data_IF_423450019595
#
_entry.id   IF_423450019595
#
_cell.length_a   1.000
_cell.length_b   1.000
_cell.length_c   1.000
_cell.angle_alpha   90.00
_cell.angle_beta   90.00
_cell.angle_gamma   90.00
#
_symmetry.space_group_name_H-M   'P 1'
#
loop_
_entity.id
_entity.type
_entity.pdbx_description
1 polymer ?
#
# COMPACT_ATOMS: atom_id res chain seq x y z
N UNK A 1 -22.73 -5.26 7.71
CA UNK A 1 -22.25 -5.28 6.57
C UNK A 1 -22.59 -3.56 5.76
N UNK A 2 -24.54 -3.57 6.35
CA UNK A 2 -24.89 -2.06 5.67
C UNK A 2 -24.71 -1.12 6.42
N UNK A 3 -24.82 -1.19 7.59
CA UNK A 3 -24.49 -0.38 8.56
C UNK A 3 -22.95 0.58 8.72
N UNK A 4 -21.81 -0.28 8.53
CA UNK A 4 -20.74 0.01 8.34
C UNK A 4 -20.77 0.81 7.23
N UNK A 5 -21.05 0.07 6.06
CA UNK A 5 -20.84 1.19 4.45
C UNK A 5 -21.71 2.38 4.85
N UNK A 6 -22.72 2.67 5.54
CA UNK A 6 -23.38 4.03 5.28
C UNK A 6 -22.33 4.92 6.52
N UNK A 7 -21.81 4.68 7.70
CA UNK A 7 -21.18 5.11 8.58
C UNK A 7 -20.18 5.47 7.81
N UNK A 8 -19.10 4.86 6.55
CA UNK A 8 -17.97 5.32 5.86
C UNK A 8 -18.62 6.16 5.04
N UNK A 9 -19.45 6.14 4.59
CA UNK A 9 -20.45 7.23 3.86
C UNK A 9 -20.34 8.58 4.04
N UNK A 10 -20.87 8.27 5.34
CA UNK A 10 -21.22 9.16 6.10
C UNK A 10 -19.65 10.23 6.22
N UNK A 11 -18.46 8.95 6.92
CA UNK A 11 -17.63 9.94 7.18
C UNK A 11 -17.04 10.68 5.97
N UNK A 12 -17.30 10.22 4.47
CA UNK A 12 -16.60 10.80 3.68
C UNK A 12 -17.43 12.13 3.00
N UNK A 13 -18.67 12.42 3.23
CA UNK A 13 -19.32 13.50 3.32
C UNK A 13 -19.24 14.65 4.02
N UNK A 14 -18.85 13.90 5.62
CA UNK A 14 -18.37 14.77 6.23
C UNK A 14 -17.10 15.83 6.27
N UNK A 15 -16.36 14.82 5.63
CA UNK A 15 -14.98 15.22 5.31
C UNK A 15 -14.87 16.12 4.47
N UNK A 16 -15.45 15.88 2.92
CA UNK A 16 -16.08 16.53 1.35
C UNK A 16 -16.50 17.64 2.30
N UNK A 17 -17.46 18.06 3.05
CA UNK A 17 -18.54 18.92 3.82
C UNK A 17 -17.35 20.31 4.10
N UNK A 18 -15.96 19.57 4.51
CA UNK A 18 -15.25 20.88 5.15
C UNK A 18 -14.28 21.70 4.37
N UNK A 19 -15.06 22.78 3.86
CA UNK A 19 -14.98 23.88 3.45
C UNK A 19 -13.51 24.68 3.89
N UNK A 20 -13.70 24.95 5.68
CA UNK A 20 -12.46 25.57 6.38
C UNK A 20 -11.07 24.94 6.14
N UNK A 21 -10.33 25.13 5.98
CA UNK A 21 -8.38 24.88 6.45
C UNK A 21 -8.79 24.50 7.53
N UNK A 22 -9.11 25.49 8.47
CA UNK A 22 -8.87 24.46 10.27
C UNK A 22 -9.98 23.77 10.62
N UNK A 23 -11.32 23.28 9.97
CA UNK A 23 -11.96 21.97 10.54
C UNK A 23 -11.05 21.11 9.85
N UNK A 24 -10.98 21.32 8.26
CA UNK A 24 -10.11 19.96 7.58
C UNK A 24 -8.61 19.63 8.23
N UNK A 25 -7.96 20.67 8.83
CA UNK A 25 -6.44 20.29 9.52
C UNK A 25 -6.72 19.45 10.93
N UNK A 26 -7.89 19.83 11.42
CA UNK A 26 -8.13 19.35 13.07
C UNK A 26 -8.86 17.77 12.29
N UNK A 27 -9.22 17.62 11.52
CA UNK A 27 -10.13 16.30 11.33
C UNK A 27 -8.71 15.61 10.98
N UNK A 28 -7.91 16.20 9.99
CA UNK A 28 -6.73 15.49 9.55
C UNK A 28 -5.52 14.73 10.70
N UNK A 29 -5.52 15.66 11.44
CA UNK A 29 -4.71 15.70 13.36
C UNK A 29 -5.22 14.18 13.50
N UNK A 30 -6.88 14.31 13.40
CA UNK A 30 -7.29 13.18 14.60
C UNK A 30 -6.95 11.64 13.94
N UNK A 31 -7.59 11.71 12.25
CA UNK A 31 -6.79 10.40 11.84
C UNK A 31 -5.71 10.29 11.92
N UNK A 32 -4.65 11.24 11.67
CA UNK A 32 -3.47 10.55 12.02
C UNK A 32 -3.09 10.44 13.11
N UNK A 33 -3.50 10.81 14.14
CA UNK A 33 -3.27 10.46 15.77
C UNK A 33 -3.90 8.86 15.88
N UNK A 34 -4.98 8.55 15.25
CA UNK A 34 -6.02 7.34 14.97
C UNK A 34 -4.58 6.41 14.50
N UNK A 35 -4.11 6.62 12.92
CA UNK A 35 -3.29 5.84 12.19
C UNK A 35 -2.32 5.21 13.14
N UNK A 36 -1.41 6.47 13.79
CA UNK A 36 -0.19 6.32 14.52
C UNK A 36 -0.27 5.53 15.63
N UNK A 37 -2.20 5.41 16.47
CA UNK A 37 -1.39 4.42 17.67
C UNK A 37 -1.74 3.68 17.17
N UNK A 38 -2.50 2.85 16.09
CA UNK A 38 -2.53 1.66 15.77
C UNK A 38 -1.10 1.19 14.67
N UNK A 39 0.19 2.07 14.85
CA UNK A 39 1.05 1.37 13.84
C UNK A 39 1.54 0.78 15.42
N UNK A 40 1.69 1.27 16.67
CA UNK A 40 2.02 0.37 17.19
C UNK A 40 1.66 -0.44 18.08
N UNK A 41 0.29 -0.76 17.99
CA UNK A 41 -0.95 -1.71 18.08
C UNK A 41 -0.17 -3.15 16.45
N UNK A 42 0.34 -2.42 15.14
CA UNK A 42 0.91 -3.26 14.25
C UNK A 42 1.93 -3.92 14.31
N UNK A 43 2.99 -3.01 15.53
CA UNK A 43 4.43 -3.84 15.63
C UNK A 43 4.15 -4.59 16.84
N UNK A 44 3.21 -4.54 17.75
CA UNK A 44 2.80 -5.67 19.04
C UNK A 44 2.26 -7.10 17.96
N UNK A 45 1.11 -6.48 16.76
CA UNK A 45 0.69 -7.86 16.33
C UNK A 45 1.95 -8.70 15.37
N UNK A 46 2.93 -8.26 14.89
CA UNK A 46 3.37 -8.37 14.27
C UNK A 46 4.71 -9.59 14.85
N UNK A 47 5.08 -9.06 16.18
CA UNK A 47 5.46 -10.07 17.38
C UNK A 47 4.50 -10.66 18.05
N UNK A 48 3.52 -10.67 18.16
CA UNK A 48 2.56 -11.83 18.75
C UNK A 48 2.24 -13.24 17.36
N UNK A 49 2.31 -13.16 16.37
CA UNK A 49 2.21 -13.89 15.36
C UNK A 49 3.52 -14.69 15.45
N UNK A 50 4.36 -15.03 16.74
CA UNK A 50 5.54 -15.58 16.93
C UNK A 50 5.09 -16.21 18.16
N UNK A 51 4.69 -16.26 18.63
CA UNK A 51 4.23 -16.67 20.63
C UNK A 51 2.70 -17.07 20.34
N UNK A 52 2.08 -17.90 20.19
CA UNK A 52 1.25 -18.96 20.37
C UNK A 52 0.75 -19.14 21.84
N UNK A 53 -0.55 -18.88 21.63
CA UNK A 53 -1.28 -19.08 23.37
C UNK A 53 -2.76 -18.99 23.10
N UNK A 54 -3.60 -19.23 23.55
CA UNK A 54 -4.91 -19.72 23.83
C UNK A 54 -5.75 -18.09 23.79
N UNK A 55 -5.16 -17.51 25.08
CA UNK A 55 -5.78 -16.00 25.62
C UNK A 55 -5.51 -15.07 24.77
N UNK A 56 -4.12 -15.04 24.32
CA UNK A 56 -3.93 -14.07 23.09
C UNK A 56 -4.36 -14.38 21.99
N UNK A 57 -5.12 -15.07 21.31
CA UNK A 57 -6.11 -15.34 19.76
C UNK A 57 -7.46 -14.25 20.26
N UNK A 58 -8.04 -14.29 20.94
CA UNK A 58 -9.52 -13.19 21.22
C UNK A 58 -8.60 -11.99 21.09
N UNK A 59 -7.32 -11.32 22.06
CA UNK A 59 -7.15 -10.52 22.24
C UNK A 59 -6.37 -9.76 20.64
N UNK A 60 -6.05 -10.67 20.19
CA UNK A 60 -5.06 -10.28 19.02
C UNK A 60 -6.20 -10.57 17.85
N UNK A 61 -7.16 -11.29 17.80
CA UNK A 61 -8.43 -11.07 16.89
C UNK A 61 -9.22 -9.95 16.74
N UNK A 62 -8.98 -9.04 18.13
CA UNK A 62 -9.97 -7.59 18.25
C UNK A 62 -9.09 -6.97 17.97
N UNK A 63 -8.02 -6.62 18.31
CA UNK A 63 -6.81 -5.75 17.94
C UNK A 63 -6.37 -5.69 16.52
N UNK A 64 -6.28 -7.13 15.61
CA UNK A 64 -6.85 -7.13 14.58
C UNK A 64 -7.69 -6.12 13.72
N UNK A 65 -9.38 -6.62 14.11
CA UNK A 65 -9.75 -5.82 13.87
C UNK A 65 -10.34 -4.48 13.68
N UNK A 66 -9.57 -3.57 14.63
CA UNK A 66 -9.26 -2.26 15.17
C UNK A 66 -8.78 -1.80 14.08
N UNK A 67 -7.22 -2.16 13.55
CA UNK A 67 -6.03 -1.58 13.12
C UNK A 67 -7.25 -1.88 11.31
N UNK A 68 -8.30 -2.84 11.15
CA UNK A 68 -8.88 -3.24 10.23
C UNK A 68 -9.42 -1.93 9.54
N UNK A 69 -10.35 -1.98 10.82
CA UNK A 69 -11.01 -0.41 10.45
C UNK A 69 -10.55 0.71 10.37
N UNK A 70 -9.42 0.93 11.08
CA UNK A 70 -8.42 2.19 11.07
C UNK A 70 -8.19 2.10 9.70
N UNK A 71 -7.06 1.38 9.58
CA UNK A 71 -7.16 1.28 7.76
C UNK A 71 -8.21 1.59 6.48
N UNK A 72 -9.32 0.94 7.14
CA UNK A 72 -10.74 1.27 6.13
C UNK A 72 -10.79 3.03 6.29
N UNK A 73 -10.67 3.54 7.21
CA UNK A 73 -11.17 4.65 7.68
C UNK A 73 -10.33 5.90 6.83
N UNK A 74 -8.64 5.25 7.07
CA UNK A 74 -7.64 5.57 6.29
C UNK A 74 -8.20 6.32 4.81
N UNK A 75 -8.27 4.94 4.13
CA UNK A 75 -8.50 4.99 2.93
C UNK A 75 -9.94 5.31 1.83
N UNK A 76 -10.63 5.98 2.80
CA UNK A 76 -11.97 6.83 2.91
C UNK A 76 -11.24 8.43 2.70
N UNK A 77 -10.67 8.53 4.39
CA UNK A 77 -10.28 10.02 4.24
C UNK A 77 -8.99 10.58 3.95
N UNK A 78 -8.05 9.72 3.59
CA UNK A 78 -6.35 10.03 2.90
C UNK A 78 -6.78 11.47 2.00
N UNK A 79 -7.78 10.95 0.71
CA UNK A 79 -8.45 11.68 -0.48
C UNK A 79 -8.44 13.34 0.07
N UNK A 80 -9.19 13.71 1.35
CA UNK A 80 -9.82 14.80 2.08
C UNK A 80 -8.81 15.45 3.10
N UNK A 81 -7.75 14.88 3.56
CA UNK A 81 -6.81 15.52 4.32
C UNK A 81 -5.88 16.63 3.87
N UNK A 82 -5.40 17.57 4.65
CA UNK A 82 -4.07 18.56 4.29
C UNK A 82 -3.10 17.48 3.87
N UNK A 83 -2.29 18.53 2.79
CA UNK A 83 -1.17 17.10 1.79
C UNK A 83 -0.26 17.08 2.80
N UNK A 84 -0.17 18.00 3.81
CA UNK A 84 1.44 17.79 4.55
C UNK A 84 0.86 16.42 5.45
N UNK A 85 -1.02 15.81 6.15
CA UNK A 85 -0.96 14.97 6.65
C UNK A 85 -1.12 14.12 5.61
N UNK A 86 -1.56 13.99 4.54
CA UNK A 86 -1.59 13.00 3.21
C UNK A 86 -0.15 12.13 3.57
N UNK A 87 0.67 13.00 3.58
CA UNK A 87 1.82 12.26 2.90
C UNK A 87 2.46 11.60 4.30
N UNK A 88 2.14 12.19 5.62
CA UNK A 88 2.59 11.48 6.65
C UNK A 88 1.69 10.37 6.81
N UNK A 89 0.43 10.42 6.71
CA UNK A 89 -0.19 9.32 6.52
C UNK A 89 -0.15 7.89 5.69
N UNK A 90 0.24 8.55 4.25
CA UNK A 90 1.02 7.31 3.58
C UNK A 90 2.64 7.30 4.07
N UNK A 91 3.79 7.79 4.51
CA UNK A 91 4.70 7.18 5.40
C UNK A 91 4.36 6.31 6.39
N UNK A 92 3.39 6.47 7.09
CA UNK A 92 2.72 5.42 8.43
C UNK A 92 2.25 4.02 7.32
N UNK A 93 1.33 4.00 6.42
CA UNK A 93 0.81 2.83 5.16
C UNK A 93 2.12 2.36 5.01
N UNK A 94 3.27 2.99 4.68
CA UNK A 94 4.23 2.29 3.64
C UNK A 94 5.53 1.69 4.86
N UNK A 95 5.80 2.01 6.45
CA UNK A 95 5.79 1.52 7.30
C UNK A 95 5.18 0.26 7.69
N UNK A 96 3.92 0.18 7.79
CA UNK A 96 3.41 -0.94 7.73
C UNK A 96 3.39 -2.58 6.31
N UNK A 97 3.56 -1.69 5.66
CA UNK A 97 3.96 -2.58 4.46
C UNK A 97 5.24 -2.92 4.53
N UNK A 98 6.63 -2.58 4.50
CA UNK A 98 7.89 -2.96 4.77
C UNK A 98 7.51 -3.98 6.34
N UNK A 99 6.86 -3.60 7.14
CA UNK A 99 6.43 -4.61 8.06
C UNK A 99 6.04 -6.40 8.01
N UNK A 100 5.64 -5.87 6.79
CA UNK A 100 4.97 -7.16 6.27
C UNK A 100 3.48 -7.76 7.08
N UNK A 101 2.76 -7.04 7.55
CA UNK A 101 1.45 -7.29 8.55
C UNK A 101 0.14 -8.07 7.79
N UNK A 102 0.78 -9.85 8.13
CA UNK A 102 0.08 -10.55 7.32
C UNK A 102 -1.12 -10.39 7.65
N UNK A 103 -2.30 -10.26 6.53
CA UNK A 103 -3.67 -9.82 6.92
C UNK A 103 -4.36 -8.40 6.97
N UNK A 104 -3.21 -7.76 6.88
CA UNK A 104 -3.15 -6.45 6.90
C UNK A 104 -3.06 -5.74 5.21
N UNK A 105 -2.40 -6.30 4.74
CA UNK A 105 -1.95 -5.84 3.49
C UNK A 105 -2.55 -5.37 2.55
N UNK A 106 -4.04 -5.98 2.11
CA UNK A 106 -4.56 -5.41 1.05
C UNK A 106 -4.90 -4.17 1.43
N UNK A 107 -5.80 -4.08 3.10
CA UNK A 107 -6.21 -2.49 3.36
C UNK A 107 -5.37 -1.61 2.99
N UNK A 108 -3.93 -1.71 3.26
CA UNK A 108 -2.64 -0.96 3.57
C UNK A 108 -2.59 -0.47 2.10
N UNK A 109 -2.68 -1.24 0.88
CA UNK A 109 -2.20 -1.17 -0.42
C UNK A 109 -3.90 -0.46 -1.19
N UNK A 110 -4.62 -0.89 -0.01
CA UNK A 110 -6.11 0.09 -0.72
C UNK A 110 -5.75 1.55 -0.39
N UNK A 111 -5.13 1.81 0.54
CA UNK A 111 -5.24 2.67 1.14
C UNK A 111 -4.08 3.70 0.60
N UNK A 112 -2.80 3.10 0.54
CA UNK A 112 -2.00 4.09 -0.77
C UNK A 112 -2.99 4.07 -1.87
N UNK A 113 -3.33 3.44 -2.51
CA UNK A 113 -4.51 3.47 -3.59
C UNK A 113 -5.29 4.61 -3.96
N UNK A 114 -6.08 4.98 -2.33
CA UNK A 114 -6.71 5.69 -2.71
C UNK A 114 -6.11 7.28 -2.29
N UNK A 115 -5.15 7.56 -1.61
CA UNK A 115 -3.84 8.49 -1.66
C UNK A 115 -3.32 8.68 -3.83
N UNK A 116 -2.96 7.51 -3.92
CA UNK A 116 -2.71 7.67 -5.44
C UNK A 116 -3.87 8.14 -6.44
N UNK A 117 -4.63 7.79 -6.18
CA UNK A 117 -5.76 8.20 -7.16
C UNK A 117 -6.13 9.89 -7.03
N UNK A 118 -5.72 10.67 -5.85
CA UNK A 118 -5.74 11.90 -5.80
C UNK A 118 -4.98 13.25 -5.29
N UNK A 119 -4.03 12.36 -5.16
CA UNK A 119 -2.77 13.39 -5.21
C UNK A 119 -2.21 14.10 -6.04
N UNK A 120 -1.97 14.75 -5.63
CA UNK A 120 -1.41 15.88 -6.92
C UNK A 120 0.47 15.96 -7.08
N UNK A 121 0.73 16.29 -8.10
CA UNK A 121 2.19 16.18 -8.65
C UNK A 121 3.06 16.84 -7.78
N UNK A 122 2.86 17.64 -6.87
CA UNK A 122 3.89 18.75 -5.87
C UNK A 122 3.74 17.93 -4.44
N UNK A 123 3.13 17.01 -4.34
CA UNK A 123 2.49 16.12 -3.29
C UNK A 123 3.04 14.83 -3.12
N UNK A 124 3.43 14.53 -4.21
CA UNK A 124 3.89 12.41 -4.94
C UNK A 124 5.06 12.63 -4.80
N UNK A 125 5.65 13.79 -5.36
CA UNK A 125 7.49 13.87 -5.42
C UNK A 125 7.95 13.82 -4.23
N UNK A 126 6.81 14.30 -3.23
CA UNK A 126 8.12 14.36 -1.44
C UNK A 126 7.94 12.95 -0.85
N UNK A 127 6.98 12.27 -1.51
CA UNK A 127 7.08 10.75 -0.97
C UNK A 127 6.78 9.64 -2.00
N UNK A 128 7.21 9.41 -2.91
CA UNK A 128 6.99 8.78 -4.23
C UNK A 128 8.43 7.81 -4.18
N UNK A 129 9.17 8.35 -3.77
CA UNK A 129 10.55 7.34 -3.54
C UNK A 129 10.43 6.37 -2.58
N UNK A 130 10.06 6.91 -1.39
CA UNK A 130 9.32 5.85 -0.15
C UNK A 130 8.20 4.89 -0.96
N UNK A 131 7.32 5.49 -1.38
CA UNK A 131 6.51 4.04 -1.75
C UNK A 131 7.08 2.88 -3.00
N UNK A 132 7.78 3.64 -4.13
CA UNK A 132 8.23 3.03 -4.72
C UNK A 132 9.11 1.81 -4.50
N UNK A 133 10.21 1.90 -3.26
CA UNK A 133 10.96 1.09 -2.54
C UNK A 133 10.16 0.26 -2.14
N UNK A 134 8.81 0.92 -1.14
CA UNK A 134 7.94 -0.41 -0.18
C UNK A 134 7.35 -1.14 -1.30
N UNK A 135 6.92 -0.84 -2.49
CA UNK A 135 6.39 -1.90 -3.85
C UNK A 135 6.85 -2.01 -3.87
N UNK A 136 7.87 -2.17 -4.61
CA UNK A 136 9.10 -2.80 -5.30
C UNK A 136 9.66 -4.29 -4.68
N UNK A 137 9.80 -3.65 -3.61
CA UNK A 137 9.90 -4.71 -2.22
C UNK A 137 9.25 -5.70 -2.21
N UNK A 138 7.74 -5.42 -1.79
CA UNK A 138 6.96 -6.21 -1.70
C UNK A 138 6.56 -7.04 -2.97
N UNK A 139 6.56 -6.71 -4.13
CA UNK A 139 6.22 -7.36 -5.54
C UNK A 139 7.86 -8.19 -5.53
N UNK A 140 8.60 -7.91 -5.16
CA UNK A 140 9.78 -8.84 -5.40
C UNK A 140 10.15 -9.71 -4.31
N UNK A 141 8.73 -10.23 -3.34
CA UNK A 141 8.84 -11.18 -2.36
C UNK A 141 8.26 -12.41 -2.89
N UNK A 142 8.88 -13.49 -2.07
CA UNK A 142 8.42 -14.93 -3.11
C UNK A 142 7.01 -15.20 -1.67
N UNK A 143 6.66 -14.85 -0.59
CA UNK A 143 5.97 -15.32 0.32
C UNK A 143 4.92 -14.43 0.86
N UNK A 144 4.22 -14.03 -0.35
CA UNK A 144 3.17 -13.38 -0.42
C UNK A 144 1.76 -13.32 -1.48
N UNK A 145 0.86 -13.77 -1.29
CA UNK A 145 -0.46 -14.09 -2.32
C UNK A 145 -0.13 -13.45 -3.69
N UNK A 146 -0.88 -13.92 -4.18
CA UNK A 146 -0.55 -13.01 -5.76
C UNK A 146 -1.30 -12.35 -6.40
N UNK A 147 -2.81 -12.59 -5.77
CA UNK A 147 -3.14 -10.81 -5.77
C UNK A 147 -2.85 -9.63 -4.87
N UNK A 148 -2.33 -10.01 -4.09
CA UNK A 148 -2.17 -8.70 -3.67
C UNK A 148 -0.34 -8.14 -4.46
N UNK A 149 0.53 -9.44 -4.76
CA UNK A 149 1.56 -8.84 -5.40
C UNK A 149 1.30 -8.13 -7.09
N UNK A 150 -0.07 -8.37 -7.80
CA UNK A 150 -0.68 -7.73 -9.04
C UNK A 150 -1.28 -6.55 -8.30
N UNK A 151 -1.65 -6.77 -7.22
CA UNK A 151 -2.72 -5.00 -6.52
C UNK A 151 -1.45 -3.92 -6.52
N UNK A 152 -0.01 -4.94 -6.15
CA UNK A 152 1.05 -3.77 -5.53
C UNK A 152 1.89 -3.72 -6.89
N UNK A 153 1.94 -3.71 -7.75
CA UNK A 153 2.49 -4.06 -9.32
C UNK A 153 1.80 -3.07 -10.08
N UNK A 154 0.45 -3.01 -9.92
CA UNK A 154 -0.62 -1.84 -10.43
C UNK A 154 -0.24 -0.72 -9.43
N UNK A 155 0.29 -0.50 -8.43
CA UNK A 155 -0.16 0.92 -7.70
C UNK A 155 1.52 1.18 -8.11
N UNK A 156 2.48 0.15 -8.61
CA UNK A 156 4.25 0.73 -8.38
C UNK A 156 3.92 1.24 -9.91
N UNK A 157 2.92 0.72 -10.77
CA UNK A 157 2.86 1.23 -11.87
C UNK A 157 2.47 3.03 -11.95
N UNK A 158 1.59 3.02 -11.29
CA UNK A 158 0.53 4.02 -11.13
C UNK A 158 2.07 5.40 -10.20
N UNK A 159 2.32 4.62 -9.10
CA UNK A 159 3.29 5.75 -8.85
C UNK A 159 4.14 6.12 -9.66
N UNK A 160 5.26 5.13 -10.41
CA UNK A 160 5.75 5.52 -11.70
C UNK A 160 5.74 6.73 -12.84
N UNK A 161 4.22 6.37 -12.90
CA UNK A 161 3.14 7.38 -14.07
C UNK A 161 3.40 8.55 -13.67
N UNK A 162 3.05 9.13 -12.36
CA UNK A 162 2.78 10.35 -11.69
C UNK A 162 4.27 10.58 -11.77
N UNK A 163 4.64 10.23 -10.77
CA UNK A 163 6.35 11.36 -11.36
C UNK A 163 6.97 11.39 -12.45
N UNK A 164 6.70 10.52 -13.59
CA UNK A 164 7.40 11.24 -14.26
C UNK A 164 6.43 12.09 -15.18
N UNK A 165 4.79 12.11 -14.85
CA UNK A 165 4.75 13.75 -15.26
C UNK A 165 5.18 14.99 -14.31
N UNK A 166 5.75 14.65 -13.01
CA UNK A 166 6.34 15.73 -12.61
C UNK A 166 7.87 15.93 -12.38
N UNK A 167 8.55 15.26 -12.04
CA UNK A 167 9.91 15.32 -11.55
C UNK A 167 10.78 13.62 -12.26
N UNK A 168 11.03 14.15 -13.86
CA UNK A 168 11.76 12.99 -14.66
C UNK A 168 12.88 12.68 -14.26
N UNK A 169 13.72 14.19 -13.62
CA UNK A 169 14.88 13.19 -13.02
C UNK A 169 14.45 11.79 -11.81
N UNK A 170 13.72 12.30 -10.75
CA UNK A 170 13.23 11.00 -10.08
C UNK A 170 12.74 10.17 -10.41
N UNK A 171 12.38 10.09 -11.71
CA UNK A 171 11.62 8.87 -12.71
C UNK A 171 12.34 7.76 -13.07
N UNK A 172 13.85 8.86 -13.87
CA UNK A 172 14.82 8.36 -14.36
C UNK A 172 15.63 7.04 -13.31
N UNK A 173 15.54 8.10 -12.17
CA UNK A 173 16.64 7.28 -10.27
C UNK A 173 15.40 5.86 -10.07
N UNK A 174 14.40 5.91 -10.57
CA UNK A 174 13.37 4.88 -9.61
C UNK A 174 12.98 3.85 -10.39
N UNK A 175 12.63 4.74 -11.69
CA UNK A 175 12.52 3.75 -13.17
C UNK A 175 12.61 2.06 -12.93
N UNK A 176 14.30 1.66 -12.73
CA UNK A 176 14.92 0.57 -13.03
C UNK A 176 14.71 -0.42 -11.72
N UNK A 177 14.27 0.11 -10.62
CA UNK A 177 14.03 -0.51 -9.13
C UNK A 177 12.20 -0.76 -9.44
N UNK A 178 11.80 -0.33 -10.07
CA UNK A 178 10.12 -0.86 -10.15
C UNK A 178 9.80 -1.70 -11.45
N UNK A 179 10.86 -1.32 -12.63
CA UNK A 179 10.75 -1.78 -13.47
C UNK A 179 11.57 -3.60 -13.27
N UNK A 180 12.28 -3.72 -12.79
CA UNK A 180 13.17 -4.59 -12.22
C UNK A 180 12.23 -5.48 -11.51
N UNK A 181 11.52 -4.98 -10.30
CA UNK A 181 10.16 -5.78 -9.60
C UNK A 181 9.50 -6.43 -10.77
N UNK A 182 8.46 -5.47 -11.06
CA UNK A 182 7.64 -6.04 -12.20
C UNK A 182 8.23 -7.09 -13.48
N UNK A 183 9.54 -7.00 -13.81
CA UNK A 183 9.62 -8.09 -14.31
C UNK A 183 10.24 -9.21 -14.04
N UNK A 184 10.93 -9.06 -12.86
CA UNK A 184 10.99 -10.19 -12.07
C UNK A 184 9.80 -11.17 -11.37
N UNK A 185 8.98 -10.51 -11.53
CA UNK A 185 7.80 -11.39 -11.09
C UNK A 185 7.23 -11.90 -11.90
N UNK A 186 7.23 -11.00 -13.83
CA UNK A 186 6.73 -12.02 -14.71
C UNK A 186 7.13 -13.06 -15.12
N UNK A 187 9.12 -13.27 -14.79
CA UNK A 187 9.90 -14.23 -15.59
C UNK A 187 10.30 -15.68 -14.28
N UNK A 188 9.60 -14.92 -12.69
CA UNK A 188 9.44 -16.18 -12.04
C UNK A 188 7.88 -16.95 -11.93
N UNK A 189 6.62 -16.14 -13.05
CA UNK A 189 5.61 -16.48 -13.24
C UNK A 189 6.04 -17.64 -14.18
N UNK A 190 6.48 -17.05 -15.55
CA UNK A 190 6.41 -17.73 -16.33
C UNK A 190 8.01 -18.95 -16.34
N UNK A 191 8.98 -19.20 -15.52
CA UNK A 191 9.81 -20.45 -15.18
C UNK A 191 8.24 -21.26 -14.13
N UNK A 192 7.77 -21.20 -13.54
CA UNK A 192 6.96 -22.01 -12.75
C UNK A 192 6.18 -22.88 -13.98
N UNK A 193 5.60 -21.89 -15.11
CA UNK A 193 4.41 -22.48 -15.82
C UNK A 193 5.63 -23.73 -16.94
N UNK A 194 6.80 -23.02 -16.83
CA UNK A 194 8.06 -24.32 -17.47
C UNK A 194 8.21 -25.38 -16.66
N UNK A 195 8.20 -25.17 -15.42
CA UNK A 195 9.16 -26.76 -14.81
C UNK A 195 7.27 -27.57 -14.37
N UNK A 196 6.14 -27.23 -14.88
CA UNK A 196 4.51 -27.57 -14.73
C UNK A 196 4.04 -28.20 -16.06
N UNK A 197 4.75 -27.91 -17.14
CA UNK A 197 4.05 -28.34 -18.51
C UNK A 197 4.85 -29.34 -19.22
N UNK A 198 4.78 -30.25 -20.07
CA UNK A 198 5.77 -31.10 -20.31
C UNK A 198 6.20 -29.80 -21.77
N UNK A 199 7.48 -30.61 -21.27
CA UNK A 199 8.83 -29.77 -22.20
C UNK A 199 8.65 -29.85 -23.77
N UNK A 200 8.66 -29.50 -24.19
CA UNK A 200 8.93 -29.33 -25.80
C UNK A 200 9.90 -28.19 -25.83
N UNK A 201 10.85 -28.60 -25.88
CA UNK A 201 11.99 -27.52 -26.19
C UNK A 201 11.84 -27.59 -27.55
N UNK A 202 11.88 -25.84 -28.38
CA UNK A 202 12.32 -25.59 -29.50
C UNK A 202 13.11 -24.25 -28.74
N UNK A 203 14.04 -24.07 -29.32
CA UNK A 203 15.56 -22.88 -29.00
C UNK A 203 15.77 -23.37 -30.40
N UNK A 204 16.70 -22.21 -30.73
CA UNK A 204 16.99 -20.75 -30.34
C UNK A 204 17.16 -19.68 -31.65
N UNK A 205 16.13 -18.96 -31.29
CA UNK A 205 16.26 -17.83 -32.56
C UNK A 205 16.52 -16.35 -31.38
N UNK A 206 17.77 -15.90 -31.57
CA UNK A 206 18.26 -14.10 -31.13
C UNK A 206 19.52 -14.43 -31.00
N UNK A 207 20.01 -14.37 -31.81
CA UNK A 207 21.71 -13.23 -32.42
C UNK A 207 20.89 -11.76 -32.92
N UNK A 208 21.49 -10.94 -32.21
CA UNK A 208 21.65 -9.75 -32.71
C UNK A 208 22.60 -9.42 -33.55
N UNK A 209 22.47 -9.18 -34.67
CA UNK A 209 23.88 -8.18 -35.64
C UNK A 209 23.22 -6.99 -35.87
#
# INVERSE_FOLDING_TARGET
PKVRKCAMLYLENALQSFQSGNSKRKASKLILSLLESNVSLADKLGALTNVGGSESEKQFEAEHSDVVHVLNIARVAVPYLSDKIRIKVVRVLVKLLHARSFGLTRFILNSIEAFLDKVEVETITQVAEDIIDALSSYVSSKNVPKETVISAANLLKIALDKIHAGDVSKWNKNLPLGFNAIAGELVSSFEMYMVNGPMTLCGPCLQFG
#
